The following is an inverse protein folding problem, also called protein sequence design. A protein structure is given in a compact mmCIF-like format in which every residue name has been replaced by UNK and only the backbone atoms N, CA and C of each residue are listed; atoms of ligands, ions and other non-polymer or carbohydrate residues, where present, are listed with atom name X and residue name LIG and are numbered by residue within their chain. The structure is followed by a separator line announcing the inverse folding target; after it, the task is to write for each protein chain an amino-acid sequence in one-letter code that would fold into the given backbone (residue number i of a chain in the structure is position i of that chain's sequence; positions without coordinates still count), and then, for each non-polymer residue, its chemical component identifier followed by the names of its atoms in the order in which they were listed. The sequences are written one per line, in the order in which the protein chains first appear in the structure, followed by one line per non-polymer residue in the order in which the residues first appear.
data_IF_666568959325
#
_entry.id   IF_666568959325
#
_cell.length_a   1.000
_cell.length_b   1.000
_cell.length_c   1.000
_cell.angle_alpha   90.00
_cell.angle_beta   90.00
_cell.angle_gamma   90.00
#
_symmetry.space_group_name_H-M   'P 1'
#
loop_
_entity.id
_entity.type
_entity.pdbx_description
1 polymer ?
#
# COMPACT_ATOMS: atom_id res chain seq x y z
N UNK A 1 1.66 6.86 -21.70
CA UNK A 1 3.44 6.89 -21.18
C UNK A 1 2.90 5.88 -20.07
N UNK A 2 4.24 4.92 -19.54
CA UNK A 2 4.16 4.43 -18.56
C UNK A 2 4.34 4.48 -17.03
N UNK A 3 3.49 4.33 -16.16
CA UNK A 3 3.90 4.59 -14.70
C UNK A 3 4.15 3.11 -13.98
N UNK A 4 4.55 3.77 -12.73
CA UNK A 4 4.80 2.68 -11.37
C UNK A 4 3.90 3.11 -10.67
N UNK A 5 2.89 2.83 -9.62
CA UNK A 5 2.72 3.58 -8.45
C UNK A 5 2.78 2.18 -7.43
N UNK A 6 2.99 2.68 -6.63
CA UNK A 6 3.08 1.97 -5.07
C UNK A 6 1.85 2.63 -4.14
N UNK A 7 0.68 1.64 -3.89
CA UNK A 7 -0.15 2.45 -2.66
C UNK A 7 -0.26 1.76 -1.24
N UNK A 8 -0.28 2.48 -0.46
CA UNK A 8 -0.35 2.09 0.99
C UNK A 8 -1.52 1.97 1.67
N UNK A 9 -1.68 1.16 1.78
CA UNK A 9 -3.28 0.84 3.03
C UNK A 9 -3.08 0.57 4.35
N UNK A 10 -3.31 1.08 5.18
CA UNK A 10 -3.22 1.02 6.70
C UNK A 10 -4.70 0.95 7.52
N UNK A 11 -4.98 0.58 8.35
CA UNK A 11 -5.79 0.62 9.39
C UNK A 11 -5.54 2.19 10.29
N UNK A 12 -6.56 2.69 10.25
CA UNK A 12 -6.79 3.93 11.00
C UNK A 12 -6.01 3.75 12.51
N UNK A 13 -5.99 4.62 12.80
CA UNK A 13 -4.94 4.91 14.13
C UNK A 13 -5.87 4.70 15.07
N UNK A 14 -7.41 4.97 15.30
CA UNK A 14 -8.33 4.43 16.25
C UNK A 14 -8.94 3.18 15.97
N UNK A 15 -8.42 2.34 14.93
CA UNK A 15 -8.82 0.81 14.94
C UNK A 15 -8.11 -0.06 15.27
N UNK A 16 -8.45 -1.41 16.13
CA UNK A 16 -7.18 -2.40 16.73
C UNK A 16 -6.87 -2.98 15.68
N UNK A 17 -5.61 -3.15 15.76
CA UNK A 17 -4.86 -3.66 14.87
C UNK A 17 -4.34 -5.31 15.27
N UNK A 18 -5.24 -6.73 14.90
CA UNK A 18 -4.83 -7.56 15.86
C UNK A 18 -3.72 -8.21 14.78
N UNK A 19 -3.81 -8.52 14.07
CA UNK A 19 -2.39 -8.94 13.19
C UNK A 19 -1.48 -8.42 13.72
N UNK A 20 -1.36 -6.70 13.96
CA UNK A 20 0.35 -6.38 14.12
C UNK A 20 0.29 -6.28 15.76
N UNK A 21 -1.15 -6.41 16.97
CA UNK A 21 -0.80 -7.29 18.18
C UNK A 21 -0.01 -8.24 17.95
N UNK A 22 -0.46 -9.46 17.45
CA UNK A 22 0.12 -10.87 17.41
C UNK A 22 1.46 -10.58 16.75
N UNK A 23 1.89 -9.70 16.12
CA UNK A 23 3.08 -9.71 15.64
C UNK A 23 4.40 -9.13 16.62
N UNK A 24 3.58 -7.59 17.22
CA UNK A 24 4.69 -7.52 18.37
C UNK A 24 4.27 -8.49 19.40
N UNK A 25 3.87 -9.23 19.53
CA UNK A 25 4.26 -10.24 20.42
C UNK A 25 4.91 -11.13 20.49
N UNK A 26 5.14 -12.12 19.19
CA UNK A 26 5.85 -12.41 18.84
C UNK A 26 7.81 -11.64 18.89
N UNK A 27 7.66 -10.39 18.39
CA UNK A 27 8.60 -9.72 18.37
C UNK A 27 9.32 -9.81 19.75
N UNK A 28 8.87 -10.02 20.63
CA UNK A 28 9.22 -9.73 22.03
C UNK A 28 9.97 -10.61 22.56
N UNK A 29 9.65 -12.03 21.81
CA UNK A 29 9.91 -13.43 21.86
C UNK A 29 11.46 -13.68 20.93
N UNK A 30 11.32 -13.06 20.27
CA UNK A 30 12.92 -13.22 19.16
C UNK A 30 13.42 -12.25 19.61
N UNK A 31 13.44 -10.79 19.88
CA UNK A 31 14.45 -9.75 19.49
C UNK A 31 14.64 -9.29 21.12
N UNK A 32 15.68 -8.36 21.43
CA UNK A 32 15.56 -7.43 22.64
C UNK A 32 14.88 -5.82 22.57
N UNK A 33 14.28 -5.85 21.62
CA UNK A 33 13.84 -4.48 21.08
C UNK A 33 12.74 -4.09 21.55
N UNK A 34 12.26 -3.28 22.27
CA UNK A 34 11.13 -3.11 23.35
C UNK A 34 9.87 -1.70 22.40
N UNK A 35 9.25 -2.73 21.47
CA UNK A 35 8.15 -2.30 20.39
C UNK A 35 7.52 -1.30 21.32
N UNK A 36 7.02 -0.07 21.01
CA UNK A 36 5.97 0.42 21.44
C UNK A 36 5.03 0.43 20.92
N UNK A 37 5.01 0.46 19.70
CA UNK A 37 3.66 0.22 18.42
C UNK A 37 4.46 -0.42 17.04
N UNK A 38 3.64 -1.09 16.84
CA UNK A 38 3.07 -1.91 15.57
C UNK A 38 2.28 -1.82 14.53
N UNK A 39 1.97 -1.53 13.64
CA UNK A 39 0.90 -0.91 13.00
C UNK A 39 1.21 -1.73 11.55
N UNK A 40 0.36 -3.08 11.09
CA UNK A 40 0.31 -4.02 9.39
C UNK A 40 -0.53 -3.28 8.72
N UNK A 41 0.14 -3.39 7.46
CA UNK A 41 -1.08 -3.12 6.20
C UNK A 41 -0.51 -3.58 5.09
N UNK A 42 -0.93 -3.40 4.31
CA UNK A 42 -0.56 -3.75 2.64
C UNK A 42 -0.26 -2.75 2.10
N UNK A 43 0.83 -3.19 0.79
CA UNK A 43 1.28 -2.20 -0.12
C UNK A 43 0.90 -2.77 -1.38
N UNK A 44 0.31 -1.98 -2.73
CA UNK A 44 0.27 -2.88 -3.51
C UNK A 44 1.27 -2.12 -4.74
N UNK A 45 1.71 -2.77 -5.68
CA UNK A 45 2.41 -2.18 -6.87
C UNK A 45 1.68 -2.34 -8.18
N UNK A 46 1.74 -0.99 -8.46
CA UNK A 46 1.02 -1.39 -9.70
C UNK A 46 2.10 -0.75 -11.05
N UNK A 47 1.72 -1.42 -12.29
CA UNK A 47 2.44 -0.75 -13.59
C UNK A 47 1.70 -0.76 -14.37
N UNK A 48 1.09 0.53 -14.91
CA UNK A 48 0.11 0.73 -16.19
C UNK A 48 0.10 1.71 -17.04
N UNK A 49 -0.12 1.73 -18.20
CA UNK A 49 0.00 2.95 -19.26
C UNK A 49 -1.02 3.26 -19.24
N UNK A 50 -1.16 4.81 -19.06
CA UNK A 50 -2.04 6.06 -18.95
C UNK A 50 -1.66 7.19 -20.33
N UNK A 51 -2.37 8.22 -20.92
CA UNK A 51 -2.44 9.36 -21.81
C UNK A 51 -1.32 10.32 -20.91
N UNK A 52 -1.73 10.52 -20.31
CA UNK A 52 -0.67 11.26 -19.26
C UNK A 52 -0.99 11.09 -17.64
N UNK A 53 -0.07 11.88 -16.82
CA UNK A 53 -0.17 11.91 -15.01
C UNK A 53 -1.56 12.39 -14.62
N UNK A 54 -2.22 13.07 -14.98
CA UNK A 54 -3.73 13.50 -14.03
C UNK A 54 -4.30 12.63 -14.56
N UNK A 55 -4.67 12.32 -15.48
CA UNK A 55 -5.13 10.83 -15.66
C UNK A 55 -4.80 9.59 -15.50
N UNK A 56 -3.62 9.34 -15.00
CA UNK A 56 -3.08 8.07 -14.32
C UNK A 56 -3.40 8.38 -12.82
N UNK A 57 -3.19 9.47 -12.53
CA UNK A 57 -3.73 10.13 -10.76
C UNK A 57 -5.36 9.94 -10.44
N UNK A 58 -6.04 10.54 -11.42
CA UNK A 58 -7.29 10.35 -11.20
C UNK A 58 -7.69 9.01 -10.63
N UNK A 59 -7.34 7.81 -12.03
CA UNK A 59 -8.00 6.97 -12.27
C UNK A 59 -7.19 5.93 -10.97
N UNK A 60 -5.66 6.27 -10.52
CA UNK A 60 -5.31 5.71 -9.19
C UNK A 60 -5.86 6.26 -8.11
N UNK A 61 -6.87 7.01 -7.81
CA UNK A 61 -7.87 7.51 -6.47
C UNK A 61 -8.73 6.86 -6.38
N UNK A 62 -8.82 6.83 -7.72
CA UNK A 62 -10.46 5.68 -7.71
C UNK A 62 -10.55 4.72 -7.32
N UNK A 63 -9.12 4.04 -7.59
CA UNK A 63 -8.89 2.49 -7.41
C UNK A 63 -8.71 2.55 -5.82
N UNK A 64 -7.78 3.41 -5.79
CA UNK A 64 -7.55 3.05 -3.84
C UNK A 64 -8.52 3.52 -3.36
N UNK A 65 -9.45 4.39 -3.48
CA UNK A 65 -10.18 4.79 -2.52
C UNK A 65 -11.77 3.50 -2.71
N UNK A 66 -12.09 2.99 -4.01
CA UNK A 66 -13.13 2.08 -3.97
C UNK A 66 -13.02 0.91 -4.17
N UNK A 67 -11.51 0.35 -3.83
CA UNK A 67 -11.47 -1.14 -4.65
C UNK A 67 -10.16 -1.21 -3.77
N UNK A 68 -9.18 -0.71 -3.32
CA UNK A 68 -7.84 -0.92 -2.72
C UNK A 68 -7.99 -1.11 -1.26
N UNK A 69 -9.12 -0.08 -0.94
CA UNK A 69 -8.96 0.18 0.78
C UNK A 69 -10.35 0.32 1.44
N UNK A 70 -10.99 -0.50 2.43
CA UNK A 70 -12.03 -0.05 2.96
C UNK A 70 -11.91 1.27 4.15
N UNK A 71 -12.22 2.29 2.95
CA UNK A 71 -11.91 3.52 3.90
C UNK A 71 -13.18 3.74 4.84
N UNK A 72 -13.95 2.60 5.56
CA UNK A 72 -14.52 2.85 6.39
C UNK A 72 -13.86 2.77 7.84
N UNK A 73 -12.63 1.81 7.33
CA UNK A 73 -11.56 1.59 8.58
C UNK A 73 -10.40 1.57 8.14
N UNK A 74 -9.77 2.33 7.13
CA UNK A 74 -8.72 2.45 6.60
C UNK A 74 -8.20 3.64 5.92
N UNK A 75 -6.94 4.05 5.66
CA UNK A 75 -6.75 5.27 5.25
C UNK A 75 -5.29 4.88 4.30
N UNK A 76 -5.03 5.54 3.10
CA UNK A 76 -4.66 5.06 1.72
C UNK A 76 -3.69 6.38 1.22
N UNK A 77 -2.56 5.72 0.68
CA UNK A 77 -1.72 6.90 0.22
C UNK A 77 -1.01 6.53 -1.41
N UNK A 78 -0.51 6.92 -2.37
CA UNK A 78 0.38 6.62 -3.00
C UNK A 78 1.46 7.71 -3.34
N UNK A 79 2.36 7.07 -4.12
CA UNK A 79 3.59 7.23 -5.31
C UNK A 79 3.06 6.97 -6.59
N UNK A 80 3.33 7.69 -7.02
CA UNK A 80 2.83 7.62 -8.72
C UNK A 80 4.37 7.95 -9.44
N UNK A 81 5.23 7.68 -10.17
CA UNK A 81 6.52 7.65 -10.89
C UNK A 81 6.34 7.30 -12.32
N UNK A 82 6.51 7.77 -13.69
CA UNK A 82 6.68 7.64 -14.71
C UNK A 82 7.78 6.82 -15.04
N UNK A 83 7.77 5.68 -15.84
CA UNK A 83 8.61 4.58 -15.80
C UNK A 83 9.38 4.94 -17.24
N UNK A 84 10.38 4.46 -17.88
CA UNK A 84 10.24 4.07 -19.52
C UNK A 84 9.94 2.26 -19.60
N UNK A 85 9.80 1.72 -19.42
CA UNK A 85 9.87 0.32 -19.27
C UNK A 85 8.91 -0.77 -18.12
N UNK A 86 8.20 -1.06 -18.25
CA UNK A 86 7.91 -2.31 -17.44
C UNK A 86 9.25 -3.07 -16.89
N UNK A 87 9.71 -3.52 -15.90
CA UNK A 87 10.76 -4.31 -15.78
C UNK A 87 10.10 -6.01 -15.88
N UNK A 88 11.15 -6.84 -16.50
CA UNK A 88 10.77 -8.09 -16.40
C UNK A 88 10.60 -8.81 -15.31
N UNK A 89 9.67 -9.74 -15.20
CA UNK A 89 9.40 -10.76 -14.48
C UNK A 89 7.98 -10.26 -13.54
N UNK A 90 7.71 -8.73 -14.24
CA UNK A 90 6.43 -8.20 -13.23
C UNK A 90 5.04 -8.10 -14.12
N UNK A 91 4.90 -9.88 -14.30
CA UNK A 91 3.48 -10.31 -14.71
C UNK A 91 2.64 -10.97 -13.93
N UNK A 92 0.97 -10.29 -14.17
CA UNK A 92 0.48 -11.55 -13.41
C UNK A 92 -0.05 -12.77 -13.98
N UNK A 93 0.90 -13.71 -13.64
CA UNK A 93 0.68 -15.07 -13.89
C UNK A 93 -0.33 -15.79 -13.59
#
# INVERSE_FOLDING_TARGET
MKFRAIVFVRLRAQVDDSPGNAVKGACKRLSDLDIDKLRMGKVIDLWFEAPDREYATKELYTLSDRLFANTVIEDWSFELTEVESFPHGVRNE
#
